data_IF_756050206951
#
_entry.id   IF_756050206951
#
_cell.length_a   1.000
_cell.length_b   1.000
_cell.length_c   1.000
_cell.angle_alpha   90.00
_cell.angle_beta   90.00
_cell.angle_gamma   90.00
#
_symmetry.space_group_name_H-M   'P 1'
#
loop_
_entity.id
_entity.type
_entity.pdbx_description
1 polymer ?
#
# COMPACT_ATOMS: atom_id res chain seq x y z
N UNK A 1 -5.61 -9.41 -0.80
CA UNK A 1 -3.98 -8.49 -1.22
C UNK A 1 -2.94 -8.64 -0.78
N UNK A 2 -3.04 -8.73 1.18
CA UNK A 2 -2.15 -9.23 1.88
C UNK A 2 -1.54 -10.43 1.33
N UNK A 3 -2.00 -11.21 1.52
CA UNK A 3 -1.67 -13.31 1.06
C UNK A 3 -1.38 -12.82 -0.24
N UNK A 4 -1.79 -12.80 -1.20
CA UNK A 4 -1.38 -12.47 -1.94
C UNK A 4 0.08 -12.04 -2.45
N UNK A 5 0.13 -11.07 -1.60
CA UNK A 5 1.88 -10.44 -1.82
C UNK A 5 2.72 -10.86 -0.96
N UNK A 6 1.95 -11.82 -0.23
CA UNK A 6 3.14 -12.71 0.75
C UNK A 6 3.42 -13.79 -0.17
N UNK A 7 2.43 -14.55 -0.75
CA UNK A 7 2.21 -15.25 -1.88
C UNK A 7 3.64 -15.12 -2.60
N UNK A 8 3.60 -14.03 -3.30
CA UNK A 8 4.51 -13.27 -4.43
C UNK A 8 6.21 -13.16 -3.63
N UNK A 9 6.26 -13.01 -2.76
CA UNK A 9 7.40 -12.61 -1.93
C UNK A 9 8.41 -13.92 -1.22
N UNK A 10 7.26 -15.12 -1.05
CA UNK A 10 7.54 -15.91 -0.99
C UNK A 10 8.39 -17.43 -2.39
N UNK A 11 7.76 -16.85 -3.08
CA UNK A 11 7.85 -17.78 -4.65
C UNK A 11 9.38 -16.91 -5.06
N UNK A 12 9.40 -15.17 -4.79
CA UNK A 12 10.94 -15.08 -5.00
C UNK A 12 12.28 -15.06 -3.77
N UNK A 13 11.75 -15.79 -2.79
CA UNK A 13 12.31 -16.03 -1.86
C UNK A 13 12.52 -14.67 -0.77
N UNK A 14 11.75 -13.51 -0.71
CA UNK A 14 11.48 -12.75 -0.54
C UNK A 14 10.87 -12.97 1.06
N UNK A 15 11.57 -12.11 2.44
CA UNK A 15 10.94 -12.40 3.85
C UNK A 15 9.39 -11.86 3.71
N UNK A 16 9.07 -12.40 4.14
CA UNK A 16 6.99 -12.29 4.21
C UNK A 16 6.69 -10.83 4.95
N UNK A 17 5.65 -10.31 5.07
CA UNK A 17 5.37 -9.29 5.48
C UNK A 17 4.61 -9.55 6.53
N UNK A 18 4.89 -8.60 7.03
CA UNK A 18 3.91 -8.44 9.03
C UNK A 18 2.78 -7.75 8.78
N UNK A 19 1.90 -8.29 9.13
CA UNK A 19 0.58 -7.45 9.42
C UNK A 19 0.85 -6.42 10.47
N UNK A 20 0.47 -4.99 9.95
CA UNK A 20 0.34 -3.72 11.48
C UNK A 20 -1.16 -3.22 11.12
N UNK A 21 -1.77 -3.18 12.21
CA UNK A 21 -2.75 -2.45 11.96
C UNK A 21 -2.78 -1.33 12.01
N UNK A 22 -2.05 -0.30 12.60
CA UNK A 22 -1.62 0.95 11.97
C UNK A 22 -1.11 1.60 11.03
N UNK A 23 -0.74 0.50 10.18
CA UNK A 23 -0.42 0.96 8.83
C UNK A 23 -1.81 1.07 7.95
N UNK A 24 -2.30 -0.33 8.28
CA UNK A 24 -3.54 -0.77 7.66
C UNK A 24 -5.01 0.33 7.82
N UNK A 25 -4.41 0.76 9.13
CA UNK A 25 -5.72 2.63 9.41
C UNK A 25 -5.14 3.38 7.97
N UNK A 26 -4.03 3.65 8.58
CA UNK A 26 -3.47 5.09 7.15
C UNK A 26 -4.08 4.18 5.92
N UNK A 27 -3.77 3.25 5.54
CA UNK A 27 -4.53 3.41 4.44
C UNK A 27 -5.08 2.99 3.82
N UNK A 28 -6.36 2.38 4.69
CA UNK A 28 -7.75 2.60 4.17
C UNK A 28 -8.31 4.03 4.60
N UNK A 29 -7.87 5.09 5.52
CA UNK A 29 -7.98 6.54 5.64
C UNK A 29 -8.17 6.84 3.89
N UNK A 30 -6.94 6.88 3.78
CA UNK A 30 -6.24 7.53 2.60
C UNK A 30 -7.40 6.84 1.41
N UNK A 31 -7.36 5.43 0.88
CA UNK A 31 -8.17 5.24 0.15
C UNK A 31 -10.15 5.50 0.28
N UNK A 32 -10.68 5.89 1.50
CA UNK A 32 -11.87 6.29 1.61
C UNK A 32 -11.96 7.57 1.02
N UNK A 33 -10.77 8.25 1.44
CA UNK A 33 -10.60 9.80 1.28
C UNK A 33 -10.50 10.01 -0.62
N UNK A 34 -9.88 9.38 -1.27
CA UNK A 34 -9.99 9.28 -1.96
C UNK A 34 -11.29 9.31 -2.98
N UNK A 35 -11.97 7.86 -3.15
CA UNK A 35 -13.09 7.75 -3.07
C UNK A 35 -14.02 8.50 -2.84
N UNK A 36 -14.39 9.18 -1.43
CA UNK A 36 -15.02 10.20 -1.39
C UNK A 36 -14.97 11.70 -1.74
N UNK A 37 -14.02 11.98 -2.38
CA UNK A 37 -13.70 13.42 -2.56
C UNK A 37 -13.22 13.32 -4.17
N UNK A 38 -13.59 11.78 -4.44
CA UNK A 38 -12.96 11.61 -6.32
C UNK A 38 -11.86 12.29 -6.50
N UNK A 39 -10.49 11.59 -5.79
CA UNK A 39 -9.37 11.78 -6.45
C UNK A 39 -8.48 10.34 -6.46
N UNK A 40 -7.68 10.36 -7.01
CA UNK A 40 -6.93 9.29 -7.58
C UNK A 40 -5.30 9.77 -7.11
N UNK A 41 -4.54 9.71 -6.34
CA UNK A 41 -3.35 10.24 -6.13
C UNK A 41 -2.91 9.78 -5.11
N UNK A 42 -1.60 9.89 -4.82
CA UNK A 42 -0.64 10.09 -3.67
C UNK A 42 -0.79 11.33 -2.89
N UNK A 43 -1.25 12.01 -3.48
CA UNK A 43 -1.32 13.15 -2.48
C UNK A 43 -2.75 13.73 -2.33
N UNK A 44 -3.04 13.83 -1.46
CA UNK A 44 -4.45 14.60 -0.77
C UNK A 44 -4.90 16.13 -1.23
N UNK A 45 -5.63 16.53 -1.89
CA UNK A 45 -6.15 17.96 -2.12
C UNK A 45 -5.36 18.75 -1.45
N UNK A 46 -5.07 18.83 -0.46
CA UNK A 46 -4.11 20.00 0.39
C UNK A 46 -2.65 19.12 0.50
N UNK A 47 -2.37 18.57 -0.02
CA UNK A 47 -0.93 18.34 -0.78
C UNK A 47 -0.29 17.78 0.37
N UNK A 48 -1.35 16.75 1.56
CA UNK A 48 -0.64 16.03 2.16
C UNK A 48 -0.24 14.29 1.68
N UNK A 49 1.18 14.05 1.25
CA UNK A 49 1.44 12.85 1.16
C UNK A 49 1.35 11.54 2.00
N UNK A 50 2.24 10.52 1.99
CA UNK A 50 2.78 9.12 2.67
C UNK A 50 2.96 9.68 3.56
N UNK A 51 4.05 10.81 3.76
CA UNK A 51 5.06 10.89 5.07
C UNK A 51 3.93 11.93 6.06
N UNK A 52 3.05 13.07 5.46
CA UNK A 52 2.17 13.22 6.23
C UNK A 52 1.25 12.41 6.74
N UNK A 53 1.09 11.49 6.20
CA UNK A 53 -0.34 10.70 6.68
C UNK A 53 0.42 9.85 8.09
N UNK A 54 2.05 9.28 7.81
CA UNK A 54 2.59 8.69 8.78
C UNK A 54 2.68 9.77 10.09
N UNK A 55 3.15 10.65 9.83
CA UNK A 55 3.26 11.53 10.64
C UNK A 55 2.09 11.67 11.87
N UNK A 56 1.52 11.64 11.16
CA UNK A 56 -0.09 12.36 11.72
C UNK A 56 -0.51 11.03 12.78
N UNK A 57 -0.07 9.84 12.08
CA UNK A 57 -0.48 8.78 12.75
C UNK A 57 0.43 8.05 13.87
N UNK A 58 1.74 9.36 14.17
CA UNK A 58 2.90 8.89 14.96
C UNK A 58 3.32 7.62 14.72
N UNK A 59 3.54 7.02 13.29
CA UNK A 59 4.05 5.92 12.92
C UNK A 59 5.93 6.54 12.37
N UNK A 60 6.56 5.69 13.18
CA UNK A 60 7.58 6.15 12.87
C UNK A 60 8.79 5.19 11.64
N UNK A 61 9.63 5.84 10.61
CA UNK A 61 9.91 5.35 9.61
C UNK A 61 10.97 5.17 8.86
N UNK A 62 11.91 5.40 8.46
CA UNK A 62 13.57 5.11 7.49
C UNK A 62 12.88 5.91 6.57
N UNK A 63 11.69 5.42 5.68
CA UNK A 63 11.74 5.58 4.35
C UNK A 63 10.35 4.59 4.34
N UNK A 64 9.34 5.46 3.19
CA UNK A 64 7.95 4.67 2.99
C UNK A 64 7.71 4.74 1.53
N UNK A 65 7.33 3.87 0.54
CA UNK A 65 6.91 3.85 -0.60
C UNK A 65 5.24 3.74 -0.01
N UNK A 66 4.93 4.14 -1.33
CA UNK A 66 3.36 3.63 -1.30
C UNK A 66 2.85 3.21 -2.72
N UNK A 67 2.00 1.61 -3.23
CA UNK A 67 1.51 1.53 -4.79
C UNK A 67 0.16 1.62 -4.33
N UNK A 68 -0.42 2.39 -5.45
CA UNK A 68 -1.78 2.90 -5.60
C UNK A 68 -2.25 1.47 -6.66
N UNK A 69 -3.81 1.47 -6.58
CA UNK A 69 -4.17 0.86 -7.49
C UNK A 69 -5.89 0.71 -7.40
N UNK A 70 -6.79 1.05 -8.64
CA UNK A 70 -7.38 1.19 -9.25
C UNK A 70 -8.02 -0.05 -9.77
N UNK A 71 -9.10 -1.21 -9.55
CA UNK A 71 -9.68 -2.23 -10.21
C UNK A 71 -10.55 -2.64 -9.95
N UNK A 72 -11.57 -3.78 -10.63
CA UNK A 72 -12.59 -4.19 -10.27
C UNK A 72 -12.68 -5.76 -9.29
N UNK A 73 -11.05 -5.39 -9.18
CA UNK A 73 -10.97 -7.11 -7.44
C UNK A 73 -9.40 -6.69 -7.15
N UNK A 74 -9.25 -7.19 -6.17
CA UNK A 74 -7.88 -7.28 -5.34
C UNK A 74 -7.18 -8.21 -6.47
N UNK A 75 -7.66 -8.73 -7.08
CA UNK A 75 -6.94 -10.28 -7.90
C UNK A 75 -6.30 -9.20 -9.18
N UNK A 76 -6.82 -8.40 -9.96
CA UNK A 76 -6.94 -7.73 -10.99
C UNK A 76 -6.02 -6.43 -10.60
N UNK A 77 -5.75 -6.30 -8.99
CA UNK A 77 -5.22 -5.15 -8.17
C UNK A 77 -4.06 -5.42 -8.13
N UNK A 78 -3.68 -6.67 -8.18
CA UNK A 78 -2.46 -7.18 -7.57
C UNK A 78 -1.51 -8.06 -9.45
N UNK A 79 -2.85 -8.28 -9.93
CA UNK A 79 -1.85 -8.65 -11.43
C UNK A 79 -1.30 -7.16 -12.14
N UNK A 80 -2.24 -6.11 -11.74
CA UNK A 80 -1.36 -4.79 -12.45
C UNK A 80 -0.42 -4.06 -11.85
N UNK A 81 -0.35 -4.33 -10.51
CA UNK A 81 0.90 -3.77 -9.76
C UNK A 81 2.22 -4.79 -9.89
N UNK A 82 1.76 -6.42 -9.70
CA UNK A 82 3.11 -7.18 -10.51
C UNK A 82 3.50 -6.88 -11.47
N UNK A 83 3.08 -6.54 -12.31
CA UNK A 83 3.03 -6.48 -13.87
C UNK A 83 4.12 -4.97 -14.21
N UNK A 84 3.94 -3.47 -12.92
CA UNK A 84 3.99 -2.62 -13.09
C UNK A 84 5.59 -2.43 -12.43
N UNK A 85 6.75 -2.53 -13.23
CA UNK A 85 8.25 -2.44 -12.52
C UNK A 85 8.41 -1.70 -11.61
N UNK A 86 7.72 -0.70 -11.32
CA UNK A 86 7.73 0.06 -10.13
C UNK A 86 7.08 -0.24 -9.12
N UNK A 87 6.01 -0.44 -9.15
CA UNK A 87 5.01 -1.19 -8.05
C UNK A 87 5.71 -2.83 -7.73
N UNK A 88 5.91 -2.98 -8.47
CA UNK A 88 6.71 -4.66 -8.65
C UNK A 88 7.87 -4.44 -7.39
N UNK A 89 8.87 -3.11 -7.32
CA UNK A 89 10.18 -3.26 -6.86
C UNK A 89 9.45 -3.29 -5.47
N UNK A 90 8.48 -2.04 -5.00
CA UNK A 90 7.77 -2.25 -3.72
C UNK A 90 7.65 -3.46 -3.57
N UNK A 91 6.63 -4.22 -3.71
CA UNK A 91 5.93 -5.29 -3.51
C UNK A 91 7.33 -6.06 -3.11
N UNK A 92 8.61 -6.56 -4.25
CA UNK A 92 9.60 -7.23 -3.35
C UNK A 92 10.76 -6.76 -2.84
N UNK A 93 10.10 -5.74 -2.40
CA UNK A 93 11.61 -5.14 -1.49
C UNK A 93 12.04 -6.09 -0.61
N UNK A 94 13.70 -6.59 -0.25
CA UNK A 94 13.70 -7.42 0.76
C UNK A 94 13.71 -6.52 2.60
N UNK A 95 14.35 -5.11 2.04
CA UNK A 95 13.96 -4.50 3.33
C UNK A 95 12.75 -3.94 4.07
N UNK A 96 11.84 -4.33 3.08
CA UNK A 96 10.25 -3.93 3.33
C UNK A 96 9.59 -5.34 4.57
N UNK A 97 8.83 -4.78 6.04
CA UNK A 97 8.50 -6.06 6.31
C UNK A 97 7.20 -5.31 6.65
N UNK A 98 6.76 -4.57 6.56
CA UNK A 98 5.25 -4.05 6.83
C UNK A 98 4.26 -3.63 5.42
N UNK A 99 3.38 -3.93 5.66
CA UNK A 99 2.36 -3.15 4.14
C UNK A 99 1.37 -2.92 4.40
N UNK A 100 0.72 -1.88 4.16
CA UNK A 100 -0.62 -1.26 3.90
C UNK A 100 -1.57 -2.63 2.71
N UNK A 101 -2.67 -2.97 3.26
CA UNK A 101 -3.56 -3.65 1.93
C UNK A 101 -4.93 -3.05 3.15
N UNK A 102 -5.38 -1.48 2.20
CA UNK A 102 -6.78 -1.77 2.49
C UNK A 102 -7.49 -2.21 2.39
N UNK A 103 -8.80 -2.99 2.72
CA UNK A 103 -9.53 -3.89 2.01
C UNK A 103 -10.98 -3.25 1.80
N UNK A 104 -10.82 -2.43 1.09
CA UNK A 104 -12.23 -1.69 0.50
C UNK A 104 -12.92 -2.52 -0.87
N UNK A 105 -13.98 -3.11 -0.56
CA UNK A 105 -14.55 -3.44 -1.39
C UNK A 105 -14.85 -3.02 -2.72
N UNK A 106 -13.96 -1.86 -2.86
CA UNK A 106 -13.87 -1.07 -3.91
C UNK A 106 -13.70 -0.69 -5.00
N UNK A 107 -12.57 -0.32 -5.53
CA UNK A 107 -11.77 -0.37 -7.03
C UNK A 107 -10.67 0.20 -6.55
N UNK A 108 -10.97 1.28 -5.14
CA UNK A 108 -9.51 1.07 -4.98
C UNK A 108 -8.85 0.61 -4.07
N UNK A 109 -7.62 0.60 -4.32
CA UNK A 109 -6.52 -0.25 -2.95
C UNK A 109 -4.99 0.14 -3.29
N UNK A 110 -5.04 0.23 -1.84
CA UNK A 110 -3.56 1.50 -1.44
C UNK A 110 -3.17 0.39 -0.54
N UNK A 111 -1.49 -0.26 -1.03
CA UNK A 111 -0.25 -0.39 -0.43
C UNK A 111 0.24 0.62 0.29
N UNK A 112 0.87 0.73 1.12
CA UNK A 112 1.67 1.79 1.87
C UNK A 112 3.03 0.45 2.44
N UNK A 113 3.99 1.11 1.93
CA UNK A 113 5.31 0.39 2.38
C UNK A 113 6.39 1.55 3.42
N UNK A 114 6.24 0.81 4.63
CA UNK A 114 7.61 1.52 5.62
C UNK A 114 8.79 0.91 5.41
N UNK A 115 9.71 1.50 5.42
CA UNK A 115 10.81 0.61 5.11
C UNK A 115 12.04 1.27 7.01
N UNK A 116 12.18 0.18 7.50
CA UNK A 116 12.98 0.29 9.19
C UNK A 116 14.47 -0.09 8.61
#
# INVERSE_FOLDING_TARGET
MFSLVNEERAKFGVKVLVWDENLAKVGRNHAKDMFKRGYFSHFSPEGKDLGNRLDEADIDYLAAGENLALAPSVSRAHTGLINSPGHRRNILDPSVLFQLFPSLQLQKIQLCVPWH
#
